data_IF_057374027563
#
_entry.id   IF_057374027563
#
_cell.length_a   1.000
_cell.length_b   1.000
_cell.length_c   1.000
_cell.angle_alpha   90.00
_cell.angle_beta   90.00
_cell.angle_gamma   90.00
#
_symmetry.space_group_name_H-M   'P 1'
#
loop_
_entity.id
_entity.type
_entity.pdbx_description
1 polymer ?
#
# COMPACT_ATOMS: atom_id res chain seq x y z
N UNK A 1 -21.81 5.11 -14.67
CA UNK A 1 -20.16 4.18 -14.19
C UNK A 1 -20.58 3.38 -12.85
N UNK A 2 -20.86 1.72 -12.78
CA UNK A 2 -21.07 1.63 -11.38
C UNK A 2 -19.50 1.19 -10.48
N UNK A 3 -19.50 1.63 -9.58
CA UNK A 3 -18.03 2.09 -8.65
C UNK A 3 -17.71 0.26 -8.46
N UNK A 4 -16.32 0.05 -8.79
CA UNK A 4 -15.47 -0.76 -8.43
C UNK A 4 -15.92 -1.86 -6.97
N UNK A 5 -16.11 -2.68 -6.73
CA UNK A 5 -15.61 -3.20 -5.45
C UNK A 5 -14.00 -3.15 -4.50
N UNK A 6 -14.26 -2.55 -3.68
CA UNK A 6 -12.97 -2.24 -2.70
C UNK A 6 -13.16 -3.46 -1.70
N UNK A 7 -12.86 -4.30 -1.38
CA UNK A 7 -12.89 -5.31 -0.08
C UNK A 7 -11.90 -5.18 0.95
N UNK A 8 -11.93 -4.05 2.00
CA UNK A 8 -11.10 -4.42 2.93
C UNK A 8 -11.45 -5.94 3.72
N UNK A 9 -10.62 -6.88 3.72
CA UNK A 9 -10.27 -7.91 3.94
C UNK A 9 -8.96 -7.92 5.17
N UNK A 10 -9.31 -8.99 5.83
CA UNK A 10 -8.08 -9.47 7.29
C UNK A 10 -8.10 -11.40 6.68
N UNK A 11 -6.85 -11.15 5.84
CA UNK A 11 -6.63 -12.26 5.68
C UNK A 11 -6.13 -13.21 6.78
N UNK A 12 -5.98 -12.73 8.34
CA UNK A 12 -5.10 -13.29 9.54
C UNK A 12 -6.50 -14.10 9.94
N UNK A 13 -7.85 -13.62 9.67
CA UNK A 13 -8.95 -14.05 10.54
C UNK A 13 -9.99 -15.01 9.77
N UNK A 14 -10.58 -15.89 10.54
CA UNK A 14 -11.20 -17.25 9.31
C UNK A 14 -12.14 -16.59 8.57
N UNK A 15 -13.10 -15.32 9.15
CA UNK A 15 -14.33 -14.77 8.61
C UNK A 15 -13.18 -13.96 7.46
N UNK A 16 -12.08 -13.33 7.51
CA UNK A 16 -12.01 -12.27 6.48
C UNK A 16 -11.38 -13.25 5.30
N UNK A 17 -10.36 -13.98 5.51
CA UNK A 17 -10.38 -15.49 4.83
C UNK A 17 -11.54 -15.88 3.62
N UNK A 18 -11.97 -16.90 4.87
CA UNK A 18 -12.91 -18.02 4.22
C UNK A 18 -14.20 -17.21 3.21
N UNK A 19 -14.77 -16.59 4.40
CA UNK A 19 -15.80 -15.16 3.77
C UNK A 19 -15.77 -14.72 2.70
N UNK A 20 -14.64 -13.65 2.82
CA UNK A 20 -13.73 -13.21 1.95
C UNK A 20 -13.86 -13.96 0.62
N UNK A 21 -12.70 -15.36 0.81
CA UNK A 21 -12.64 -15.72 -0.85
C UNK A 21 -14.16 -16.16 -1.01
N UNK A 22 -15.24 -16.50 -0.85
CA UNK A 22 -15.99 -17.22 -1.31
C UNK A 22 -16.72 -15.69 -2.14
N UNK A 23 -16.85 -15.02 -1.38
CA UNK A 23 -17.31 -13.61 -1.53
C UNK A 23 -16.77 -13.38 -3.10
N UNK A 24 -15.86 -13.39 -3.07
CA UNK A 24 -14.41 -13.09 -4.50
C UNK A 24 -15.01 -13.55 -6.10
N UNK A 25 -15.32 -15.14 -5.09
CA UNK A 25 -15.64 -16.03 -6.05
C UNK A 25 -16.92 -15.24 -6.91
N UNK A 26 -17.63 -15.36 -6.01
CA UNK A 26 -19.08 -15.15 -6.82
C UNK A 26 -19.29 -13.92 -7.43
N UNK A 27 -18.60 -13.26 -6.75
CA UNK A 27 -18.39 -11.52 -7.62
C UNK A 27 -17.61 -11.57 -8.34
N UNK A 28 -16.65 -12.75 -8.86
CA UNK A 28 -16.09 -13.27 -10.14
C UNK A 28 -17.08 -13.52 -11.38
N UNK A 29 -17.76 -14.51 -10.56
CA UNK A 29 -19.09 -15.15 -11.56
C UNK A 29 -20.05 -14.24 -11.93
N UNK A 30 -20.65 -13.19 -11.30
CA UNK A 30 -21.37 -12.38 -11.65
C UNK A 30 -21.10 -11.25 -12.09
N UNK A 31 -20.31 -10.92 -11.67
CA UNK A 31 -19.34 -9.41 -12.11
C UNK A 31 -18.18 -9.44 -12.59
N UNK A 32 -17.73 -10.25 -13.26
CA UNK A 32 -16.17 -10.78 -14.40
C UNK A 32 -15.59 -9.26 -14.61
N UNK A 33 -16.24 -8.67 -15.00
CA UNK A 33 -15.77 -7.54 -15.81
C UNK A 33 -15.39 -6.15 -15.45
N UNK A 34 -15.68 -6.45 -13.87
CA UNK A 34 -15.60 -5.34 -13.06
C UNK A 34 -14.22 -5.37 -12.66
N UNK A 35 -13.27 -4.78 -12.31
CA UNK A 35 -11.76 -4.51 -11.69
C UNK A 35 -12.51 -4.79 -9.95
N UNK A 36 -11.43 -5.72 -9.49
CA UNK A 36 -11.56 -5.69 -8.02
C UNK A 36 -10.47 -5.56 -7.23
N UNK A 37 -10.38 -4.61 -6.20
CA UNK A 37 -9.40 -4.40 -5.45
C UNK A 37 -9.47 -4.30 -4.13
N UNK A 38 -8.39 -4.99 -3.37
CA UNK A 38 -8.41 -5.72 -2.36
C UNK A 38 -7.17 -4.94 -1.39
N UNK A 39 -7.96 -4.97 -0.08
CA UNK A 39 -7.16 -4.20 0.67
C UNK A 39 -6.50 -4.67 1.90
N UNK A 40 -5.36 -5.92 1.82
CA UNK A 40 -5.26 -7.20 2.65
C UNK A 40 -4.48 -6.54 4.09
N UNK A 41 -4.37 -7.23 4.84
CA UNK A 41 -3.86 -6.62 6.34
C UNK A 41 -3.12 -8.53 6.36
N UNK A 42 -1.59 -7.98 6.09
CA UNK A 42 -1.35 -9.86 5.93
C UNK A 42 -0.85 -10.39 7.14
N UNK A 43 -0.41 -11.34 7.13
CA UNK A 43 -0.08 -12.12 8.40
C UNK A 43 1.94 -11.85 9.16
N UNK A 44 1.39 -11.35 10.22
CA UNK A 44 3.01 -10.94 10.42
C UNK A 44 3.12 -11.97 11.74
N UNK A 45 4.77 -12.27 11.54
CA UNK A 45 5.51 -13.51 12.37
C UNK A 45 5.10 -12.83 14.06
N UNK A 46 5.88 -11.82 13.93
CA UNK A 46 6.25 -11.27 15.47
C UNK A 46 4.80 -11.23 16.18
N UNK A 47 3.51 -10.36 15.45
CA UNK A 47 2.62 -10.00 16.12
C UNK A 47 1.08 -10.58 16.01
N UNK A 48 1.27 -11.99 15.88
CA UNK A 48 0.21 -12.80 15.66
C UNK A 48 -0.41 -13.24 16.77
N UNK A 49 -1.73 -13.03 16.28
CA UNK A 49 -3.04 -12.78 17.32
C UNK A 49 -3.74 -14.56 17.27
N UNK A 50 -3.62 -14.90 15.94
CA UNK A 50 -3.86 -16.59 16.19
C UNK A 50 -2.70 -17.51 15.27
N UNK A 51 -2.31 -18.21 16.04
CA UNK A 51 -1.44 -19.70 15.56
C UNK A 51 -1.26 -20.07 14.33
N UNK A 52 -2.78 -19.86 13.70
CA UNK A 52 -3.46 -20.58 12.42
C UNK A 52 -3.33 -19.60 11.28
N UNK A 53 -2.74 -18.31 11.48
CA UNK A 53 -2.73 -16.84 10.76
C UNK A 53 -1.64 -17.22 9.30
N UNK A 54 -1.01 -18.43 9.49
CA UNK A 54 0.05 -18.55 8.31
C UNK A 54 -1.42 -19.74 7.49
N UNK A 55 -1.88 -20.27 8.17
CA UNK A 55 -2.90 -21.15 6.96
C UNK A 55 -3.97 -20.61 6.38
N UNK A 56 -4.47 -19.40 7.08
CA UNK A 56 -5.41 -19.04 6.75
C UNK A 56 -4.49 -17.93 5.38
N UNK A 57 -3.57 -17.37 5.48
CA UNK A 57 -3.08 -16.34 4.78
C UNK A 57 -2.58 -17.40 2.99
N UNK A 58 -1.83 -18.59 3.24
CA UNK A 58 -1.84 -19.48 2.18
C UNK A 58 -3.03 -19.81 1.23
N UNK A 59 -4.12 -19.85 2.48
CA UNK A 59 -5.41 -20.63 1.67
C UNK A 59 -6.04 -19.32 1.06
N UNK A 60 -6.13 -18.00 1.46
CA UNK A 60 -6.91 -16.94 0.84
C UNK A 60 -5.99 -16.34 -0.30
N UNK A 61 -4.46 -16.51 -0.46
CA UNK A 61 -3.71 -15.66 -1.35
C UNK A 61 -4.07 -17.20 -2.31
N UNK A 62 -4.29 -17.91 -2.38
CA UNK A 62 -5.01 -18.82 -3.76
C UNK A 62 -6.07 -18.09 -4.34
N UNK A 63 -6.81 -18.19 -3.62
CA UNK A 63 -8.38 -17.57 -4.18
C UNK A 63 -7.90 -16.11 -4.31
N UNK A 64 -7.00 -15.06 -3.91
CA UNK A 64 -6.73 -13.96 -4.40
C UNK A 64 -6.01 -13.54 -5.97
N UNK A 65 -5.34 -14.73 -6.19
CA UNK A 65 -4.69 -14.73 -7.08
C UNK A 65 -5.41 -15.11 -8.10
N UNK A 66 -6.94 -15.68 -8.19
CA UNK A 66 -7.67 -16.13 -9.24
C UNK A 66 -8.62 -14.38 -9.27
N UNK A 67 -8.42 -14.16 -8.18
CA UNK A 67 -10.43 -13.31 -8.66
C UNK A 67 -10.23 -11.60 -7.96
N UNK A 68 -8.99 -11.32 -7.80
CA UNK A 68 -8.66 -10.03 -7.65
C UNK A 68 -7.56 -9.34 -8.73
N UNK A 69 -7.46 -8.28 -8.88
CA UNK A 69 -7.14 -7.40 -10.30
C UNK A 69 -5.83 -6.79 -9.27
N UNK A 70 -6.00 -6.36 -8.07
CA UNK A 70 -4.80 -5.37 -7.47
C UNK A 70 -4.85 -5.50 -6.05
N UNK A 71 -3.92 -6.13 -5.14
CA UNK A 71 -4.08 -6.85 -3.77
C UNK A 71 -3.09 -5.52 -3.36
N UNK A 72 -3.24 -4.89 -2.52
CA UNK A 72 -2.48 -4.20 -1.67
C UNK A 72 -2.45 -4.70 -0.16
N UNK A 73 -1.24 -4.73 -0.20
CA UNK A 73 -0.66 -5.49 1.00
C UNK A 73 -0.23 -4.38 2.39
N UNK A 74 -0.86 -5.06 3.46
CA UNK A 74 -0.26 -4.00 4.64
C UNK A 74 0.12 -5.38 5.49
N UNK A 75 1.17 -4.87 6.38
CA UNK A 75 1.78 -5.47 7.59
C UNK A 75 1.45 -4.66 8.59
N UNK A 76 0.91 -5.49 9.99
CA UNK A 76 1.13 -4.85 11.30
C UNK A 76 1.65 -4.71 11.81
N UNK A 77 2.84 -5.57 11.63
CA UNK A 77 4.39 -5.05 12.32
C UNK A 77 4.86 -3.52 11.75
N UNK A 78 4.79 -3.60 10.56
CA UNK A 78 5.31 -2.17 9.83
C UNK A 78 4.27 -0.90 10.24
N UNK A 79 3.41 -1.31 10.29
CA UNK A 79 2.46 0.01 10.73
C UNK A 79 2.75 0.36 11.65
N UNK A 80 3.24 -0.72 13.09
CA UNK A 80 3.27 -0.24 14.29
C UNK A 80 4.58 0.18 14.84
N UNK A 81 5.45 -0.07 13.47
CA UNK A 81 6.74 0.77 13.74
C UNK A 81 6.88 2.00 13.59
N UNK A 82 6.19 2.30 12.23
CA UNK A 82 6.08 3.77 11.85
C UNK A 82 4.89 4.34 13.13
N UNK A 83 4.23 4.05 13.58
CA UNK A 83 3.31 4.35 14.68
C UNK A 83 4.59 5.05 15.55
N UNK A 84 5.15 4.42 15.67
CA UNK A 84 6.15 4.48 17.23
C UNK A 84 7.05 5.25 16.95
N UNK A 85 8.00 5.22 15.67
CA UNK A 85 9.22 6.18 15.20
C UNK A 85 8.27 7.05 14.72
N UNK A 86 7.51 7.29 14.03
CA UNK A 86 6.87 8.56 13.33
C UNK A 86 5.98 9.73 13.66
N UNK A 87 5.15 9.00 14.83
CA UNK A 87 4.35 9.60 15.56
C UNK A 87 4.40 9.51 17.10
N UNK A 88 5.36 9.11 17.35
CA UNK A 88 5.92 9.21 18.84
C UNK A 88 5.18 8.70 19.93
N UNK A 89 4.52 7.33 19.49
CA UNK A 89 3.12 7.17 20.43
C UNK A 89 4.05 4.95 20.65
N UNK A 90 4.45 5.43 22.06
CA UNK A 90 5.43 4.23 22.94
C UNK A 90 4.42 3.15 22.24
N UNK A 91 3.23 3.25 22.96
CA UNK A 91 1.91 1.77 22.44
C UNK A 91 1.07 2.22 21.32
N UNK A 92 1.21 1.91 20.40
CA UNK A 92 -0.02 2.12 19.49
C UNK A 92 -0.96 1.41 19.92
N UNK A 93 -2.53 1.57 19.10
CA UNK A 93 -3.52 1.11 19.44
C UNK A 93 -4.15 0.62 18.24
N UNK A 94 -5.21 -0.56 17.53
CA UNK A 94 -5.44 -0.61 16.62
C UNK A 94 -6.42 0.40 16.16
N UNK A 95 -6.74 1.58 16.94
CA UNK A 95 -7.27 3.10 16.54
C UNK A 95 -6.18 3.72 15.88
N UNK A 96 -4.90 3.73 16.33
CA UNK A 96 -3.93 4.53 15.40
C UNK A 96 -3.64 3.74 13.94
N UNK A 97 -3.48 2.37 14.06
CA UNK A 97 -3.39 1.98 13.33
C UNK A 97 -4.38 2.16 12.02
N UNK A 98 -5.40 2.11 12.18
CA UNK A 98 -7.26 2.31 11.20
C UNK A 98 -6.78 3.26 10.60
N UNK A 99 -6.44 4.55 11.55
CA UNK A 99 -6.31 6.02 11.54
C UNK A 99 -5.25 6.60 10.18
N UNK A 100 -3.96 5.11 10.20
CA UNK A 100 -3.47 5.26 8.79
C UNK A 100 -3.45 5.12 7.94
N UNK A 101 -4.10 3.54 7.95
CA UNK A 101 -4.83 3.11 6.76
C UNK A 101 -6.08 3.73 6.16
N UNK A 102 -6.20 4.43 6.66
CA UNK A 102 -7.62 5.42 6.40
C UNK A 102 -6.75 6.16 5.44
N UNK A 103 -5.81 6.96 6.30
CA UNK A 103 -5.58 8.35 4.99
C UNK A 103 -4.78 7.58 4.00
N UNK A 104 -4.01 6.21 4.18
CA UNK A 104 -3.64 5.76 2.68
C UNK A 104 -4.92 5.40 1.73
N UNK A 105 -5.70 4.76 2.09
CA UNK A 105 -6.89 4.66 1.66
C UNK A 105 -7.60 5.50 1.26
N UNK A 106 -7.46 6.57 1.53
CA UNK A 106 -8.31 7.99 1.34
C UNK A 106 -7.53 8.59 0.27
N UNK A 107 -6.09 8.68 0.16
CA UNK A 107 -5.32 8.90 -0.85
C UNK A 107 -5.12 8.03 -2.24
N UNK A 108 -5.25 6.75 -2.39
CA UNK A 108 -5.66 6.20 -3.14
C UNK A 108 -6.79 6.39 -4.19
N UNK A 109 -8.00 6.22 -3.23
CA UNK A 109 -9.24 6.85 -3.50
C UNK A 109 -9.50 8.43 -3.81
N UNK A 110 -8.86 8.62 -3.94
CA UNK A 110 -8.93 10.36 -4.05
C UNK A 110 -9.11 11.10 -5.22
N UNK A 111 -8.44 10.41 -6.53
CA UNK A 111 -8.66 10.31 -7.91
C UNK A 111 -10.39 9.90 -8.70
N UNK A 112 -10.36 9.19 -7.70
CA UNK A 112 -12.28 8.92 -7.77
C UNK A 112 -12.95 10.01 -7.07
N UNK A 113 -13.11 9.99 -6.08
CA UNK A 113 -13.81 11.32 -5.41
C UNK A 113 -13.79 12.74 -5.49
N UNK A 114 -12.82 13.03 -6.34
CA UNK A 114 -12.22 14.46 -6.12
C UNK A 114 -11.87 14.59 -7.80
N UNK A 115 -11.92 15.32 -8.62
CA UNK A 115 -11.01 16.00 -9.62
C UNK A 115 -9.72 16.53 -9.44
N UNK A 116 -8.96 16.24 -9.95
CA UNK A 116 -7.56 16.58 -9.50
C UNK A 116 -6.87 16.94 -11.39
N UNK A 117 -5.55 17.15 -11.19
CA UNK A 117 -5.03 17.79 -12.60
C UNK A 117 -4.49 16.47 -13.09
N UNK A 118 -4.34 15.49 -12.68
CA UNK A 118 -3.68 14.43 -13.15
C UNK A 118 -4.37 13.11 -12.77
N UNK A 119 -6.04 12.50 -13.13
CA UNK A 119 -6.59 11.66 -12.44
C UNK A 119 -5.81 9.83 -12.83
N UNK A 120 -5.91 9.16 -11.62
CA UNK A 120 -5.40 7.95 -11.79
C UNK A 120 -6.86 7.09 -11.84
N UNK A 121 -7.09 6.19 -12.68
CA UNK A 121 -8.46 5.75 -12.15
C UNK A 121 -7.86 4.21 -11.72
N UNK A 122 -8.79 3.62 -11.57
CA UNK A 122 -8.81 2.01 -10.43
C UNK A 122 -8.34 1.20 -11.65
N UNK A 123 -8.91 1.04 -13.07
CA UNK A 123 -8.64 0.42 -14.09
C UNK A 123 -6.67 0.73 -14.44
N UNK A 124 -6.81 1.65 -14.29
CA UNK A 124 -5.23 2.17 -14.68
C UNK A 124 -4.55 1.56 -13.71
N UNK A 125 -4.87 1.56 -12.44
CA UNK A 125 -3.87 0.38 -11.52
C UNK A 125 -3.43 -0.74 -11.95
N UNK A 126 -4.46 -1.45 -12.18
CA UNK A 126 -4.51 -2.66 -12.98
C UNK A 126 -3.50 -2.84 -14.22
N UNK A 127 -3.79 -1.74 -15.15
CA UNK A 127 -3.02 -1.64 -16.53
C UNK A 127 -1.80 -0.70 -16.11
N UNK A 128 -1.05 -0.47 -15.51
CA UNK A 128 -0.18 -0.19 -15.14
C UNK A 128 0.93 -0.61 -14.16
N UNK A 129 0.26 -1.26 -12.95
CA UNK A 129 1.11 -1.39 -12.59
C UNK A 129 1.26 -3.28 -12.52
N UNK A 130 0.81 -3.94 -12.70
CA UNK A 130 0.13 -5.58 -12.87
C UNK A 130 0.67 -5.87 -14.03
N UNK A 131 2.07 -6.30 -14.36
CA UNK A 131 2.94 -6.33 -15.54
C UNK A 131 2.28 -7.77 -15.98
N UNK A 132 1.62 -8.69 -14.90
CA UNK A 132 1.72 -9.94 -15.35
C UNK A 132 0.56 -10.44 -14.31
N UNK A 133 -1.11 -11.23 -14.66
CA UNK A 133 -1.98 -10.82 -13.71
C UNK A 133 -1.83 -11.85 -12.74
N UNK A 134 -0.88 -12.50 -12.37
CA UNK A 134 -0.40 -13.05 -11.49
C UNK A 134 0.41 -12.21 -10.28
N UNK A 135 1.29 -11.43 -10.78
CA UNK A 135 1.95 -10.12 -10.17
C UNK A 135 1.21 -9.34 -9.96
N UNK A 136 0.59 -9.06 -8.98
CA UNK A 136 -0.72 -7.79 -8.52
C UNK A 136 -0.81 -7.35 -7.32
N UNK A 137 0.46 -7.93 -6.47
CA UNK A 137 0.50 -7.92 -5.16
C UNK A 137 1.34 -6.50 -5.09
N UNK A 138 0.84 -5.10 -4.36
CA UNK A 138 1.54 -4.14 -4.23
C UNK A 138 1.92 -3.96 -2.92
N UNK A 139 3.54 -3.25 -3.20
CA UNK A 139 3.72 -2.40 -1.64
C UNK A 139 2.83 -0.87 -1.74
N UNK A 140 2.91 -0.77 -0.49
CA UNK A 140 2.02 0.74 -0.06
C UNK A 140 3.18 1.36 0.73
N UNK A 141 3.22 2.95 0.24
CA UNK A 141 4.03 4.13 1.13
C UNK A 141 3.28 5.48 1.26
N UNK A 142 3.38 6.07 2.64
CA UNK A 142 3.02 7.37 2.34
C UNK A 142 3.60 8.45 3.09
N UNK A 143 3.79 9.49 2.80
CA UNK A 143 4.79 10.66 3.21
C UNK A 143 4.00 11.55 3.29
N UNK A 144 4.33 12.36 3.74
CA UNK A 144 5.04 12.32 5.31
C UNK A 144 3.88 11.83 6.41
N UNK A 145 4.93 11.47 7.35
CA UNK A 145 4.13 10.79 8.61
C UNK A 145 4.45 11.73 9.90
N UNK A 146 3.40 12.66 9.97
CA UNK A 146 4.53 13.71 11.19
C UNK A 146 3.30 13.46 12.67
N UNK A 147 3.50 13.60 13.27
CA UNK A 147 2.95 13.86 14.77
C UNK A 147 2.23 15.07 14.56
N UNK A 148 1.10 15.23 15.34
CA UNK A 148 0.53 16.27 15.48
C UNK A 148 1.57 17.60 16.24
N UNK A 149 1.89 16.90 17.05
CA UNK A 149 2.79 17.93 17.97
C UNK A 149 4.22 18.59 17.52
N UNK A 150 4.36 17.60 16.31
CA UNK A 150 5.92 17.76 15.27
C UNK A 150 5.51 19.24 14.59
N UNK A 151 4.00 19.19 14.30
CA UNK A 151 3.42 20.08 12.53
C UNK A 151 4.56 21.24 12.75
N UNK A 152 4.82 22.16 13.76
CA UNK A 152 4.95 23.65 13.51
C UNK A 152 6.65 23.36 12.84
N UNK A 153 7.61 22.89 12.75
CA UNK A 153 8.47 23.30 12.86
C UNK A 153 9.14 22.68 11.47
N UNK A 154 8.62 21.75 10.37
CA UNK A 154 8.77 21.06 8.74
C UNK A 154 7.74 21.51 8.09
N UNK A 155 7.93 22.13 6.79
CA UNK A 155 6.69 21.91 5.75
C UNK A 155 7.86 21.50 4.82
N UNK A 156 7.97 20.20 4.37
CA UNK A 156 8.20 19.55 3.54
C UNK A 156 8.17 19.74 2.00
N UNK A 157 9.03 19.87 1.44
CA UNK A 157 9.41 20.09 -0.43
C UNK A 157 8.43 18.62 -1.00
N UNK A 158 7.85 18.99 -2.28
CA UNK A 158 7.33 18.09 -3.13
C UNK A 158 8.87 16.94 -2.84
N UNK A 159 10.05 17.51 -3.46
CA UNK A 159 11.35 16.63 -3.49
C UNK A 159 11.49 15.72 -2.25
N UNK A 160 11.24 16.40 -0.93
CA UNK A 160 11.72 15.51 0.42
C UNK A 160 10.16 14.39 0.51
N UNK A 161 9.33 14.77 0.17
CA UNK A 161 7.90 14.01 0.16
C UNK A 161 7.92 12.85 -0.75
N UNK A 162 8.90 12.80 -1.77
CA UNK A 162 8.47 11.85 -2.96
C UNK A 162 9.75 11.12 -2.79
N UNK A 163 11.01 11.54 -2.02
CA UNK A 163 12.29 10.66 -1.49
C UNK A 163 11.70 10.12 -0.56
N UNK A 164 11.06 10.49 0.33
CA UNK A 164 10.62 9.63 1.64
C UNK A 164 9.64 8.63 1.95
N UNK A 165 9.00 8.42 0.63
CA UNK A 165 8.00 7.54 0.00
C UNK A 165 8.76 6.13 -0.66
N UNK A 166 9.85 6.29 -0.95
CA UNK A 166 10.27 5.46 -1.08
C UNK A 166 11.90 4.86 0.22
N UNK A 167 11.87 5.37 1.05
CA UNK A 167 12.55 5.03 1.96
C UNK A 167 12.34 3.72 2.57
N UNK A 168 12.95 2.39 3.15
CA UNK A 168 12.39 1.23 3.53
C UNK A 168 11.41 1.35 4.90
N UNK A 169 11.28 2.42 5.81
CA UNK A 169 11.33 2.94 6.47
C UNK A 169 9.65 3.19 7.06
N UNK A 170 9.36 4.02 5.19
CA UNK A 170 7.96 4.30 4.83
C UNK A 170 6.75 3.23 4.24
N UNK A 171 7.78 2.12 4.20
CA UNK A 171 6.80 0.94 3.24
C UNK A 171 6.18 0.65 4.29
N UNK A 172 4.73 0.13 4.29
CA UNK A 172 3.58 -0.58 4.94
C UNK A 172 3.90 -1.65 5.17
N UNK A 173 4.82 -2.77 4.55
CA UNK A 173 4.88 -4.01 4.38
C UNK A 173 6.88 -4.43 5.00
N UNK A 174 6.84 -5.00 5.94
CA UNK A 174 8.07 -5.76 6.60
C UNK A 174 8.92 -6.36 5.07
N UNK A 175 9.19 -5.70 4.33
CA UNK A 175 10.50 -6.55 3.13
C UNK A 175 11.48 -4.92 3.13
N UNK A 176 12.48 -5.46 2.39
CA UNK A 176 13.71 -4.66 2.29
C UNK A 176 13.68 -5.04 0.55
N UNK A 177 13.35 -3.10 0.33
CA UNK A 177 12.61 -2.88 -1.25
C UNK A 177 14.41 -2.94 -2.01
N UNK A 178 15.72 -2.79 -1.29
CA UNK A 178 16.56 -2.67 -2.18
C UNK A 178 17.36 -3.93 -2.35
N UNK A 179 16.47 -5.64 -2.14
CA UNK A 179 16.92 -6.43 -2.72
C UNK A 179 16.03 -7.12 -3.32
N UNK A 180 15.05 -6.15 -4.06
CA UNK A 180 14.63 -6.13 -5.47
C UNK A 180 14.51 -5.46 -6.27
N UNK A 181 13.72 -5.01 -7.36
CA UNK A 181 13.65 -4.82 -8.60
C UNK A 181 12.43 -3.73 -8.69
N UNK A 182 11.87 -2.91 -8.73
CA UNK A 182 10.80 -2.06 -9.36
C UNK A 182 10.53 -1.91 -10.35
N UNK A 183 9.08 -2.86 -10.57
CA UNK A 183 8.29 -3.24 -11.93
C UNK A 183 7.77 -2.21 -11.71
N UNK A 184 7.07 -1.12 -11.63
CA UNK A 184 6.09 -0.23 -11.24
C UNK A 184 5.81 0.82 -10.49
N UNK A 185 5.48 1.93 -10.64
CA UNK A 185 5.24 2.36 -9.46
C UNK A 185 4.22 4.16 -9.86
N UNK A 186 3.30 4.20 -8.83
CA UNK A 186 2.38 5.15 -9.12
C UNK A 186 2.88 5.71 -7.77
N UNK A 187 2.41 7.38 -7.94
CA UNK A 187 2.64 8.11 -6.90
C UNK A 187 1.74 9.06 -7.07
N UNK A 188 1.08 9.03 -6.18
CA UNK A 188 -0.51 10.04 -5.82
C UNK A 188 -0.29 11.20 -4.80
N UNK A 189 -0.25 12.40 -5.43
CA UNK A 189 0.38 13.28 -4.67
C UNK A 189 -1.10 14.53 -4.26
N UNK A 190 -1.02 14.72 -3.15
CA UNK A 190 -2.44 15.89 -2.85
C UNK A 190 -1.88 16.86 -2.35
N UNK A 191 -2.51 18.03 -2.15
CA UNK A 191 -2.93 19.27 -1.85
C UNK A 191 -1.78 20.17 -2.58
N UNK A 192 -1.46 21.26 -1.70
CA UNK A 192 -0.69 22.51 -2.57
C UNK A 192 0.45 21.54 -3.36
N UNK A 193 0.74 20.79 -4.31
CA UNK A 193 1.73 20.23 -5.50
C UNK A 193 1.51 21.25 -6.72
N UNK A 194 3.08 21.59 -7.16
CA UNK A 194 3.64 21.73 -8.31
C UNK A 194 3.80 21.03 -9.45
N UNK A 195 3.22 20.40 -10.76
CA UNK A 195 3.37 19.57 -11.23
C UNK A 195 4.55 19.56 -12.21
N UNK A 196 5.27 20.88 -12.08
CA UNK A 196 7.02 21.24 -12.77
C UNK A 196 8.02 20.56 -11.18
N UNK A 197 7.59 20.75 -10.19
CA UNK A 197 8.34 19.72 -8.44
C UNK A 197 8.54 18.14 -9.15
N UNK A 198 7.34 17.88 -9.11
CA UNK A 198 6.95 16.79 -9.17
C UNK A 198 7.80 16.03 -10.26
N UNK A 199 7.44 16.80 -11.45
CA UNK A 199 8.28 15.57 -12.70
C UNK A 199 10.06 15.81 -12.30
N UNK A 200 10.02 17.22 -11.65
CA UNK A 200 11.73 17.21 -11.00
C UNK A 200 12.08 16.40 -10.02
N UNK A 201 11.31 15.63 -9.15
CA UNK A 201 11.63 15.12 -8.34
C UNK A 201 11.58 13.25 -8.84
N UNK A 202 10.55 13.24 -9.50
CA UNK A 202 10.33 11.69 -10.56
C UNK A 202 12.08 11.34 -11.02
N UNK A 203 12.06 12.87 -12.01
CA UNK A 203 13.69 12.44 -12.89
C UNK A 203 14.65 12.00 -11.56
N UNK A 204 14.96 13.29 -10.22
CA UNK A 204 16.14 12.82 -9.64
C UNK A 204 16.07 11.26 -8.98
N UNK A 205 14.61 10.67 -8.43
CA UNK A 205 14.68 9.38 -8.53
C UNK A 205 15.11 8.35 -9.32
N UNK A 206 14.77 8.91 -10.89
CA UNK A 206 15.41 7.66 -11.83
C UNK A 206 16.59 7.00 -12.17
N UNK A 207 17.50 8.42 -11.60
CA UNK A 207 19.19 8.45 -11.05
C UNK A 207 19.26 7.77 -9.99
N UNK A 208 18.48 7.51 -8.88
CA UNK A 208 19.10 7.04 -8.08
C UNK A 208 19.97 5.14 -7.89
N UNK A 209 20.80 5.45 -7.70
CA UNK A 209 21.14 4.02 -8.20
C UNK A 209 20.48 3.08 -6.96
N UNK A 210 19.87 3.65 -5.66
CA UNK A 210 19.65 2.62 -4.58
C UNK A 210 18.18 2.23 -5.31
N UNK A 211 17.42 2.79 -6.05
CA UNK A 211 16.28 2.18 -6.94
C UNK A 211 16.58 1.58 -8.01
N UNK A 212 16.26 0.71 -7.91
CA UNK A 212 16.56 -0.23 -8.95
C UNK A 212 14.90 -0.74 -9.75
N UNK A 213 15.06 -0.68 -11.19
CA UNK A 213 13.54 -0.84 -11.77
C UNK A 213 14.18 -2.14 -12.90
N UNK A 214 13.31 -2.77 -13.32
CA UNK A 214 13.55 -3.51 -14.12
C UNK A 214 13.84 -3.43 -15.57
N UNK A 215 14.65 -4.12 -16.34
CA UNK A 215 15.28 -3.69 -17.32
C UNK A 215 14.02 -3.22 -18.63
N UNK A 216 13.21 -4.08 -18.51
CA UNK A 216 11.98 -3.79 -19.43
C UNK A 216 10.97 -2.39 -19.47
N UNK A 217 11.41 -2.09 -17.75
CA UNK A 217 9.91 -0.99 -17.61
C UNK A 217 11.13 0.54 -17.43
N UNK A 218 11.23 0.63 -19.35
CA UNK A 218 11.73 2.21 -18.96
C UNK A 218 11.32 3.39 -18.10
N UNK A 219 9.91 3.43 -18.32
CA UNK A 219 9.26 4.64 -17.52
C UNK A 219 8.23 4.08 -16.95
N UNK A 220 8.39 3.30 -15.30
CA UNK A 220 8.41 2.55 -14.24
C UNK A 220 7.20 3.72 -13.07
N UNK A 221 7.06 5.34 -14.00
CA UNK A 221 6.27 6.18 -12.90
C UNK A 221 5.06 6.36 -13.75
N UNK A 222 3.80 6.07 -12.87
CA UNK A 222 2.88 6.95 -12.94
C UNK A 222 2.53 8.21 -11.76
N UNK A 223 1.90 9.32 -12.10
CA UNK A 223 1.91 10.53 -11.13
C UNK A 223 0.78 10.36 -11.15
N UNK A 224 -0.28 10.84 -10.30
CA UNK A 224 -1.49 11.48 -10.03
C UNK A 224 -1.46 12.67 -9.02
N UNK A 225 -2.39 13.82 -9.49
CA UNK A 225 -2.41 14.69 -8.80
C UNK A 225 -3.58 15.63 -8.23
N UNK A 226 -3.62 15.27 -6.83
CA UNK A 226 -5.37 16.03 -6.34
C UNK A 226 -4.78 17.15 -5.69
N UNK A 227 -5.78 18.71 -5.80
CA UNK A 227 -4.96 19.84 -5.32
C UNK A 227 -5.82 20.04 -3.78
N UNK A 228 -7.06 18.88 -3.55
CA UNK A 228 -7.63 18.98 -2.38
C UNK A 228 -6.22 18.51 -1.06
N UNK A 229 -6.16 19.13 -0.17
CA UNK A 229 -4.75 18.83 1.04
C UNK A 229 -5.88 17.65 1.56
N UNK A 230 -4.67 16.79 2.10
CA UNK A 230 -4.78 15.70 2.78
C UNK A 230 -5.72 16.12 4.10
N UNK A 231 -7.13 15.33 4.49
CA UNK A 231 -7.71 15.84 6.02
C UNK A 231 -7.49 15.05 7.03
N UNK A 232 -7.16 15.40 8.26
CA UNK A 232 -7.00 14.76 9.48
C UNK A 232 -8.18 14.24 10.34
N UNK A 233 -8.38 13.52 10.64
CA UNK A 233 -8.97 12.99 11.68
C UNK A 233 -9.23 14.51 12.97
N UNK A 234 -10.18 14.67 13.44
CA UNK A 234 -10.34 15.53 14.75
C UNK A 234 -9.97 14.29 15.78
N UNK A 235 -8.86 14.71 17.03
CA UNK A 235 -8.13 14.26 17.76
C UNK A 235 -7.53 13.17 17.30
N UNK A 236 -6.78 12.56 16.09
CA UNK A 236 -5.78 12.43 15.33
C UNK A 236 -4.11 12.13 15.52
N UNK A 237 -4.01 11.78 15.47
CA UNK A 237 -2.17 11.57 15.71
C UNK A 237 -1.59 12.42 14.81
N UNK A 238 -2.13 12.28 13.53
CA UNK A 238 -1.32 13.01 12.41
C UNK A 238 -1.54 14.40 12.26
N UNK A 239 -0.35 15.45 11.83
CA UNK A 239 -0.55 16.66 11.85
C UNK A 239 -0.74 17.11 10.35
N UNK A 240 -1.72 18.12 10.52
CA UNK A 240 -2.26 18.88 9.39
C UNK A 240 -1.13 19.41 8.21
N UNK A 241 -1.22 18.85 7.56
CA UNK A 241 -0.04 18.99 6.21
C UNK A 241 -0.67 19.86 4.98
N UNK A 242 0.08 20.38 4.14
CA UNK A 242 -0.60 21.16 2.72
C UNK A 242 0.11 20.31 2.03
N UNK A 243 0.40 19.10 1.82
CA UNK A 243 1.08 17.96 0.85
C UNK A 243 0.98 16.95 1.37
N UNK A 244 0.85 15.77 0.38
CA UNK A 244 1.14 14.36 1.30
C UNK A 244 1.65 13.51 -0.20
N UNK A 245 2.22 12.44 -0.34
CA UNK A 245 2.52 11.65 -1.52
C UNK A 245 2.26 9.79 -1.00
N UNK A 246 1.18 9.42 -1.25
CA UNK A 246 1.10 8.02 -1.53
C UNK A 246 1.75 7.23 -2.48
N UNK A 247 2.56 6.13 -2.45
CA UNK A 247 2.95 5.46 -3.59
C UNK A 247 2.51 4.12 -3.36
N UNK A 248 1.86 3.81 -4.32
CA UNK A 248 2.00 2.37 -4.36
C UNK A 248 2.91 2.01 -5.73
N UNK A 249 3.55 0.54 -5.32
CA UNK A 249 4.74 0.12 -6.43
C UNK A 249 4.52 -1.45 -6.33
N UNK A 250 4.99 -1.89 -7.34
CA UNK A 250 4.93 -3.32 -7.67
C UNK A 250 6.43 -3.59 -7.70
N UNK A 251 6.94 -4.70 -6.83
CA UNK A 251 8.33 -4.95 -6.21
C UNK A 251 8.56 -6.36 -6.35
N UNK A 252 9.47 -6.90 -6.57
CA UNK A 252 10.19 -8.01 -6.49
C UNK A 252 10.09 -8.52 -4.91
N UNK A 253 10.81 -7.53 -4.28
CA UNK A 253 10.75 -7.58 -2.85
C UNK A 253 9.90 -7.68 -2.17
N UNK A 254 8.37 -7.53 -2.58
CA UNK A 254 7.26 -8.71 -1.87
C UNK A 254 7.47 -9.83 -1.36
N UNK A 255 8.58 -11.15 -2.47
CA UNK A 255 8.40 -12.20 -2.40
C UNK A 255 9.34 -12.41 -1.19
N UNK A 256 9.85 -12.13 -0.46
CA UNK A 256 10.22 -12.22 0.93
C UNK A 256 9.32 -12.32 1.99
N UNK A 257 8.33 -11.19 1.94
CA UNK A 257 6.49 -11.62 2.57
C UNK A 257 6.40 -12.61 2.22
N UNK A 258 5.68 -13.66 1.27
CA UNK A 258 5.28 -14.72 0.97
C UNK A 258 6.64 -16.02 1.69
N UNK A 259 7.87 -15.84 1.26
CA UNK A 259 8.39 -16.50 1.85
C UNK A 259 8.64 -17.20 3.25
N UNK A 260 8.38 -15.57 4.51
CA UNK A 260 8.17 -15.88 5.20
C UNK A 260 7.13 -16.35 5.54
N UNK A 261 6.19 -16.20 4.91
CA UNK A 261 4.44 -16.67 5.19
C UNK A 261 4.78 -18.07 5.12
N UNK A 262 5.52 -19.01 3.88
CA UNK A 262 5.33 -20.49 3.26
C UNK A 262 6.45 -20.87 4.61
N UNK A 263 7.38 -20.38 4.91
CA UNK A 263 8.46 -20.94 5.93
C UNK A 263 7.41 -21.73 6.93
N UNK A 264 6.75 -20.78 7.60
CA UNK A 264 5.46 -20.66 8.87
C UNK A 264 4.36 -21.68 8.18
N UNK A 265 3.91 -21.83 6.97
CA UNK A 265 3.05 -23.01 6.81
C UNK A 265 3.95 -24.36 6.50
N UNK A 266 5.17 -24.43 6.23
CA UNK A 266 5.17 -25.35 5.85
C UNK A 266 5.74 -26.60 7.54
N UNK A 267 6.22 -25.59 7.98
CA UNK A 267 6.83 -25.94 9.61
C UNK A 267 5.48 -26.38 10.13
N UNK A 268 4.72 -25.73 10.22
CA UNK A 268 3.17 -26.02 10.59
C UNK A 268 2.97 -27.72 10.25
N UNK A 269 2.93 -27.30 8.57
CA UNK A 269 2.22 -28.59 8.01
C UNK A 269 2.86 -29.69 8.40
N UNK A 270 3.95 -29.99 8.28
CA UNK A 270 4.98 -30.85 8.30
C UNK A 270 4.78 -32.03 9.95
N UNK A 271 4.31 -31.44 10.73
CA UNK A 271 3.74 -31.73 11.97
C UNK A 271 2.57 -32.89 12.06
N UNK A 272 2.15 -32.77 10.75
CA UNK A 272 0.89 -33.37 10.88
C UNK A 272 0.86 -34.59 9.66
#
# INVERSE_FOLDING_TARGET
MAPPYELPGKTTQPTGSGLGCLLLERLSVDYGKKSKISFTAWACPQISTAVVEAYNTVLCVHSLLEHTDVTIMYDNEALYDICRRSLDIERPTYTNLNRMLAQIISSLTASLRFDGALNVDLTEFQTNLVPYPRIHFMLSSYAPIISAEKAYHEQLSVAEITMSVFEPASIFVKCDPSHGKYMACCMMYRGDVVPKDVNASVATIETKRTIQFVDWCPTGFKVGINYQPPTVVPGGDLAKVMRACCMISNSTAIAEVFSRCDHKFDLMYSKR
#
